data_IF_521349575997
#
_entry.id   IF_521349575997
#
_cell.length_a   1.000
_cell.length_b   1.000
_cell.length_c   1.000
_cell.angle_alpha   90.00
_cell.angle_beta   90.00
_cell.angle_gamma   90.00
#
_symmetry.space_group_name_H-M   'P 1'
#
loop_
_entity.id
_entity.type
_entity.pdbx_description
1 polymer ?
#
# COMPACT_ATOMS: atom_id res chain seq x y z
N UNK A 1 48.23 -11.01 1.99
CA UNK A 1 47.31 -10.88 1.04
C UNK A 1 46.13 -10.91 1.87
N UNK A 2 45.00 -10.43 2.07
CA UNK A 2 44.16 -10.47 2.85
C UNK A 2 42.75 -10.20 2.16
N UNK A 3 42.04 -11.33 2.05
CA UNK A 3 40.98 -11.43 1.39
C UNK A 3 39.79 -10.96 2.09
N UNK A 4 39.26 -9.83 1.80
CA UNK A 4 37.88 -9.23 2.56
C UNK A 4 36.61 -10.28 1.70
N UNK A 5 36.33 -10.99 3.36
CA UNK A 5 34.92 -11.75 2.75
C UNK A 5 33.32 -10.64 2.71
N UNK A 6 33.59 -10.30 1.71
CA UNK A 6 32.26 -9.38 1.79
C UNK A 6 30.54 -10.18 1.96
N UNK A 7 30.47 -9.89 3.34
CA UNK A 7 29.29 -10.51 4.18
C UNK A 7 28.47 -9.99 3.20
N UNK A 8 27.33 -11.14 2.46
CA UNK A 8 25.90 -10.41 1.55
C UNK A 8 25.11 -10.58 2.74
N UNK A 9 24.58 -8.93 2.67
CA UNK A 9 23.35 -8.64 3.67
C UNK A 9 22.77 -9.50 3.33
N UNK A 10 21.80 -10.63 3.68
CA UNK A 10 20.59 -11.08 3.13
C UNK A 10 19.11 -9.60 2.73
N UNK A 11 18.81 -10.46 2.10
CA UNK A 11 17.51 -10.09 1.78
C UNK A 11 16.65 -9.78 2.55
N UNK A 12 16.18 -8.96 3.02
CA UNK A 12 14.96 -8.30 3.57
C UNK A 12 13.95 -6.99 3.20
N UNK A 13 14.38 -6.77 1.89
CA UNK A 13 13.42 -5.80 0.88
C UNK A 13 12.56 -6.65 -0.47
N UNK A 14 12.20 -8.06 -0.12
CA UNK A 14 11.61 -8.46 -1.24
C UNK A 14 10.28 -8.02 -2.11
N UNK A 15 9.41 -7.14 -1.15
CA UNK A 15 8.20 -7.24 -1.28
C UNK A 15 7.88 -5.75 -1.36
N UNK A 16 8.47 -4.64 -1.24
CA UNK A 16 8.38 -3.34 -1.25
C UNK A 16 8.37 -2.44 -2.63
N UNK A 17 6.94 -2.64 -3.54
CA UNK A 17 7.00 -2.53 -5.06
C UNK A 17 7.20 -0.85 -5.08
N UNK A 18 8.03 -0.41 -5.87
CA UNK A 18 7.89 0.77 -7.16
C UNK A 18 6.76 0.93 -8.35
N UNK A 19 6.75 2.07 -8.65
CA UNK A 19 5.46 2.19 -9.66
C UNK A 19 5.66 1.07 -10.87
N UNK A 20 6.98 0.72 -11.39
CA UNK A 20 6.93 0.13 -12.39
C UNK A 20 6.67 -1.24 -11.89
N UNK A 21 7.01 -1.87 -10.92
CA UNK A 21 6.38 -3.31 -10.31
C UNK A 21 4.84 -3.50 -10.02
N UNK A 22 4.70 -1.91 -9.98
CA UNK A 22 2.83 -1.74 -9.14
C UNK A 22 2.31 -2.13 -10.85
N UNK A 23 2.45 -1.49 -11.86
CA UNK A 23 2.47 -1.44 -13.31
C UNK A 23 2.07 -3.02 -14.00
N UNK A 24 3.93 -3.74 -13.53
CA UNK A 24 3.21 -4.87 -14.11
C UNK A 24 2.47 -5.99 -13.58
N UNK A 25 2.42 -5.67 -12.00
CA UNK A 25 1.14 -6.38 -11.31
C UNK A 25 -0.14 -6.14 -11.62
N UNK A 26 -0.40 -4.55 -12.81
CA UNK A 26 -1.99 -4.79 -12.70
C UNK A 26 -2.97 -4.21 -11.38
N UNK A 27 -2.35 -4.24 -10.19
CA UNK A 27 -2.71 -3.40 -9.34
C UNK A 27 -1.91 -2.59 -8.15
N UNK A 28 -2.44 -1.46 -7.75
CA UNK A 28 -2.27 -1.12 -6.95
C UNK A 28 -2.68 -0.98 -5.39
N UNK A 29 -2.26 -1.74 -4.43
CA UNK A 29 -3.10 -1.66 -3.07
C UNK A 29 -2.83 -0.80 -2.17
N UNK A 30 -3.52 -0.32 -1.76
CA UNK A 30 -4.19 0.88 -0.62
C UNK A 30 -4.16 0.64 0.82
N UNK A 31 -3.44 1.07 1.21
CA UNK A 31 -3.65 0.63 2.78
C UNK A 31 -4.57 1.87 3.41
N UNK A 32 -5.42 1.63 4.15
CA UNK A 32 -6.55 2.90 4.59
C UNK A 32 -7.00 2.04 6.08
N UNK A 33 -7.48 3.05 6.86
CA UNK A 33 -8.46 2.75 8.03
C UNK A 33 -9.97 2.97 8.15
N UNK A 34 -10.49 2.24 8.82
CA UNK A 34 -12.14 2.76 8.87
C UNK A 34 -12.25 3.77 9.19
N UNK A 35 -13.22 4.68 8.75
CA UNK A 35 -13.16 6.18 9.17
C UNK A 35 -14.63 6.94 8.08
N UNK A 36 -14.98 7.67 8.61
CA UNK A 36 -16.45 8.21 7.58
C UNK A 36 -15.81 9.16 6.49
N UNK A 37 -14.53 9.80 6.24
CA UNK A 37 -13.98 10.29 5.62
C UNK A 37 -12.56 9.53 4.69
N UNK A 38 -12.73 8.41 4.96
CA UNK A 38 -11.61 7.65 4.33
C UNK A 38 -11.78 6.73 3.62
N UNK A 39 -12.22 5.54 4.24
CA UNK A 39 -13.11 4.20 3.61
C UNK A 39 -13.92 3.82 4.61
N UNK A 40 -15.29 3.51 4.24
CA UNK A 40 -16.33 3.07 4.42
C UNK A 40 -17.33 2.06 4.04
N UNK A 41 -17.91 1.31 4.44
CA UNK A 41 -19.25 0.84 3.63
C UNK A 41 -20.26 0.93 4.24
N UNK A 42 -21.43 1.49 3.59
CA UNK A 42 -22.61 1.84 3.45
C UNK A 42 -23.32 0.88 2.38
N UNK A 43 -23.96 0.27 3.29
CA UNK A 43 -25.07 -1.16 2.31
C UNK A 43 -24.84 -2.07 1.52
N UNK A 44 -23.74 -2.12 1.94
CA UNK A 44 -22.85 -3.25 1.01
C UNK A 44 -21.93 -2.51 0.25
N UNK A 45 -21.79 -1.29 -0.09
CA UNK A 45 -20.92 0.05 -0.99
C UNK A 45 -19.82 0.29 -0.06
N UNK A 46 -18.45 0.23 -1.01
CA UNK A 46 -17.11 0.55 -0.44
C UNK A 46 -17.77 2.18 -0.74
N UNK A 47 -17.23 3.23 -0.02
CA UNK A 47 -17.35 5.04 -0.56
C UNK A 47 -16.46 5.38 0.48
N UNK A 48 -16.39 6.78 0.22
CA UNK A 48 -14.93 7.44 1.08
C UNK A 48 -14.38 8.22 -0.10
N UNK A 49 -13.99 9.77 0.50
CA UNK A 49 -12.71 10.39 -0.16
C UNK A 49 -12.21 9.97 -0.71
N UNK A 50 -10.97 9.42 -0.29
CA UNK A 50 -9.94 8.51 -0.25
C UNK A 50 -9.71 7.63 -0.90
N UNK A 51 -10.90 6.44 -0.41
CA UNK A 51 -11.19 5.73 -1.50
C UNK A 51 -11.75 6.16 -3.31
N UNK A 52 -12.55 6.97 -3.28
CA UNK A 52 -12.56 7.24 -4.74
C UNK A 52 -11.63 8.33 -5.39
N UNK A 53 -10.50 8.55 -4.69
CA UNK A 53 -9.61 9.23 -5.29
C UNK A 53 -8.39 7.95 -5.39
N UNK A 54 -8.53 7.24 -4.54
CA UNK A 54 -7.56 6.27 -4.96
C UNK A 54 -7.68 5.20 -6.45
N UNK A 55 -9.11 5.24 -6.13
CA UNK A 55 -9.79 4.71 -7.70
C UNK A 55 -9.49 5.59 -8.79
N UNK A 56 -9.56 6.75 -9.02
CA UNK A 56 -9.33 7.43 -9.55
C UNK A 56 -7.44 7.16 -10.35
N UNK A 57 -6.89 7.24 -9.53
CA UNK A 57 -5.34 7.39 -9.18
C UNK A 57 -4.68 5.82 -10.26
N UNK A 58 -5.51 4.98 -9.19
CA UNK A 58 -5.32 3.26 -10.06
C UNK A 58 -5.87 3.46 -11.41
N UNK A 59 -6.65 4.00 -12.35
CA UNK A 59 -7.61 4.14 -12.91
C UNK A 59 -6.62 4.87 -13.81
N UNK A 60 -5.89 6.29 -13.59
CA UNK A 60 -4.55 6.86 -14.55
C UNK A 60 -3.64 5.73 -14.82
N UNK A 61 -3.35 5.14 -13.84
CA UNK A 61 -2.09 4.05 -14.31
C UNK A 61 -2.58 2.86 -14.76
N UNK A 62 -3.70 2.70 -15.00
CA UNK A 62 -3.84 1.22 -15.86
C UNK A 62 -3.98 0.39 -15.15
N UNK A 63 -4.20 0.52 -14.10
CA UNK A 63 -4.02 -0.93 -12.67
C UNK A 63 -5.62 -0.99 -12.23
N UNK A 64 -5.73 -2.34 -11.23
CA UNK A 64 -6.62 -2.35 -10.97
C UNK A 64 -6.72 -1.95 -9.23
N UNK A 65 -7.27 -1.46 -8.47
CA UNK A 65 -7.21 -0.84 -6.99
C UNK A 65 -7.66 -1.68 -6.10
N UNK A 66 -6.63 -2.48 -5.46
CA UNK A 66 -7.22 -3.20 -4.02
C UNK A 66 -6.92 -2.24 -2.54
N UNK A 67 -7.89 -2.77 -1.75
CA UNK A 67 -7.78 -1.73 -0.67
C UNK A 67 -7.67 -2.87 0.83
N UNK A 68 -6.63 -2.18 1.65
CA UNK A 68 -6.81 -2.80 2.66
C UNK A 68 -6.53 -2.16 3.60
N UNK A 69 -7.51 -2.96 4.66
CA UNK A 69 -8.03 -2.29 5.82
C UNK A 69 -7.22 -2.29 7.16
N UNK A 70 -6.26 -1.85 7.81
CA UNK A 70 -5.56 -1.78 8.93
C UNK A 70 -6.57 -1.65 10.00
N UNK A 71 -6.18 -2.15 11.55
CA UNK A 71 -6.97 -2.12 12.44
C UNK A 71 -6.63 -0.42 13.28
N UNK A 72 -5.48 -0.16 13.27
CA UNK A 72 -4.92 1.13 13.67
C UNK A 72 -3.78 1.27 13.26
N UNK A 73 -3.13 2.39 13.41
CA UNK A 73 -2.14 3.36 12.66
C UNK A 73 -0.58 2.36 12.83
N UNK A 74 -0.47 2.17 14.28
CA UNK A 74 0.38 1.44 13.67
C UNK A 74 1.18 0.53 13.02
N UNK A 75 -0.39 -0.41 12.57
CA UNK A 75 -0.41 -1.50 11.88
C UNK A 75 -0.32 -1.17 10.58
N UNK A 76 -1.12 0.25 10.14
CA UNK A 76 -1.01 0.62 9.27
C UNK A 76 0.25 0.85 8.16
N UNK A 77 1.18 1.86 9.25
CA UNK A 77 2.41 1.44 9.04
C UNK A 77 3.64 0.51 9.63
N UNK A 78 3.55 -0.48 9.73
CA UNK A 78 3.97 -2.04 9.45
C UNK A 78 3.51 -2.32 8.97
N UNK A 79 2.27 -2.69 7.76
CA UNK A 79 1.79 -3.15 6.52
C UNK A 79 2.83 -2.11 5.66
N UNK A 80 2.81 -1.29 5.41
CA UNK A 80 3.71 -0.06 4.67
C UNK A 80 4.91 -0.78 4.40
N UNK A 81 5.58 -0.65 5.55
CA UNK A 81 7.07 -1.36 6.06
C UNK A 81 7.34 -2.48 5.72
N UNK A 82 6.26 -3.80 5.37
CA UNK A 82 6.33 -4.96 5.59
C UNK A 82 6.02 -5.32 3.79
N UNK A 83 5.41 -4.14 3.08
CA UNK A 83 5.39 -4.80 1.80
C UNK A 83 4.01 -5.13 1.75
N UNK A 84 3.24 -5.13 2.23
CA UNK A 84 1.69 -5.66 2.33
C UNK A 84 0.69 -4.53 1.78
N UNK A 85 1.35 -3.27 1.11
CA UNK A 85 0.87 -2.46 0.52
C UNK A 85 1.43 -1.43 -0.30
N UNK A 86 0.88 -0.20 -1.14
CA UNK A 86 2.23 0.20 -1.55
C UNK A 86 1.69 1.83 -1.32
N UNK A 87 0.59 2.37 -0.65
CA UNK A 87 0.85 3.69 -0.19
C UNK A 87 -0.36 3.61 1.05
N UNK A 88 -0.41 4.58 1.53
CA UNK A 88 -1.28 4.85 2.59
C UNK A 88 -2.08 6.02 2.10
N UNK A 89 -3.66 5.66 2.25
CA UNK A 89 -4.58 6.71 1.89
C UNK A 89 -5.36 7.06 3.02
N UNK A 90 -4.86 7.28 4.53
CA UNK A 90 -5.70 7.89 5.30
C UNK A 90 -4.69 9.24 6.39
N UNK A 91 -5.56 9.96 6.80
CA UNK A 91 -5.26 11.08 7.13
C UNK A 91 -4.47 11.32 8.70
N UNK A 92 -3.28 11.16 9.09
CA UNK A 92 -2.14 11.01 10.34
C UNK A 92 -2.37 11.81 11.36
N UNK A 93 -2.93 12.91 10.67
CA UNK A 93 -3.02 13.84 11.86
C UNK A 93 -4.05 13.91 13.03
#
# INVERSE_FOLDING_TARGET
MSGCRNKKHSREKENIRDLAQIKDSGELVVLTLYSSTSYFNYRGQEMGFQYELSGQFAKSLGVTLRVEVARNVDELIHKLLSGEGDIIAYNLL
#
